data_IF_198822376399
#
_entry.id   IF_198822376399
#
_cell.length_a   1.000
_cell.length_b   1.000
_cell.length_c   1.000
_cell.angle_alpha   90.00
_cell.angle_beta   90.00
_cell.angle_gamma   90.00
#
_symmetry.space_group_name_H-M   'P 1'
#
loop_
_entity.id
_entity.type
_entity.pdbx_description
1 polymer ?
#
# COMPACT_ATOMS: atom_id res chain seq x y z
N UNK A 1 -27.59 9.06 -14.22
CA UNK A 1 -28.04 9.72 -13.11
C UNK A 1 -28.88 11.04 -12.86
N UNK A 2 -29.70 11.40 -12.33
CA UNK A 2 -29.94 13.27 -12.38
C UNK A 2 -29.10 13.52 -11.72
N UNK A 3 -28.65 14.99 -11.31
CA UNK A 3 -27.53 16.17 -10.63
C UNK A 3 -28.25 16.19 -9.22
N UNK A 4 -30.06 16.13 -9.05
CA UNK A 4 -30.83 16.41 -7.42
C UNK A 4 -30.42 14.66 -7.09
N UNK A 5 -30.52 13.92 -8.14
CA UNK A 5 -30.61 12.16 -7.70
C UNK A 5 -29.36 11.55 -7.08
N UNK A 6 -28.05 12.44 -7.54
CA UNK A 6 -26.83 11.71 -7.35
C UNK A 6 -26.52 11.64 -5.51
N UNK A 7 -26.10 10.65 -4.87
CA UNK A 7 -26.21 10.45 -3.53
C UNK A 7 -24.88 11.06 -3.07
N UNK A 8 -24.02 11.30 -3.72
CA UNK A 8 -22.65 11.58 -3.68
C UNK A 8 -22.61 13.42 -3.53
N UNK A 9 -23.56 14.17 -4.82
CA UNK A 9 -23.64 15.19 -4.69
C UNK A 9 -24.41 15.86 -4.01
N UNK A 10 -26.11 14.98 -3.32
CA UNK A 10 -26.67 15.40 -2.04
C UNK A 10 -26.01 15.39 -0.63
N UNK A 11 -24.66 14.62 -0.78
CA UNK A 11 -23.79 14.53 0.34
C UNK A 11 -22.75 15.51 0.63
N UNK A 12 -22.71 16.13 -0.66
CA UNK A 12 -21.91 17.38 -1.27
C UNK A 12 -22.03 18.67 -0.96
N UNK A 13 -23.40 18.99 -0.77
CA UNK A 13 -24.32 20.08 -0.86
C UNK A 13 -24.68 20.11 0.33
N UNK A 14 -24.75 19.03 1.29
CA UNK A 14 -25.37 19.04 2.74
C UNK A 14 -23.81 19.58 3.70
N UNK A 15 -22.63 18.76 3.07
CA UNK A 15 -21.16 19.34 3.76
C UNK A 15 -21.10 20.68 3.45
N UNK A 16 -21.14 21.25 2.26
CA UNK A 16 -20.76 22.68 2.27
C UNK A 16 -21.72 23.85 2.84
N UNK A 17 -22.69 23.26 3.41
CA UNK A 17 -23.65 23.73 4.16
C UNK A 17 -23.09 23.99 5.80
N UNK A 18 -22.95 22.76 6.29
CA UNK A 18 -22.95 22.06 7.80
C UNK A 18 -21.21 21.58 7.82
N UNK A 19 -20.53 21.46 7.31
CA UNK A 19 -19.46 20.78 7.91
C UNK A 19 -18.20 21.23 6.90
N UNK A 20 -18.01 22.38 6.03
CA UNK A 20 -16.79 23.11 5.79
C UNK A 20 -15.90 23.28 6.36
N UNK A 21 -16.79 23.30 7.48
CA UNK A 21 -15.48 24.09 8.40
C UNK A 21 -14.65 22.98 9.13
N UNK A 22 -15.22 21.95 9.64
CA UNK A 22 -14.30 20.91 9.89
C UNK A 22 -13.15 20.22 9.06
N UNK A 23 -13.60 19.91 7.92
CA UNK A 23 -12.69 19.87 6.48
C UNK A 23 -11.47 20.80 6.98
N UNK A 24 -11.55 21.98 6.77
CA UNK A 24 -11.34 23.23 6.91
C UNK A 24 -9.75 22.98 8.06
N UNK A 25 -10.47 22.96 9.09
CA UNK A 25 -10.01 22.49 10.46
C UNK A 25 -9.07 21.53 10.54
N UNK A 26 -9.37 20.32 9.50
CA UNK A 26 -7.80 19.48 9.76
C UNK A 26 -7.54 19.23 8.36
N UNK A 27 -7.30 20.23 7.50
CA UNK A 27 -6.47 20.45 6.81
C UNK A 27 -7.06 19.60 5.31
N UNK A 28 -7.89 19.32 4.90
CA UNK A 28 -8.85 18.50 4.42
C UNK A 28 -9.33 19.49 3.11
N UNK A 29 -8.93 18.77 2.36
CA UNK A 29 -9.80 19.57 0.83
C UNK A 29 -10.71 19.10 -0.33
N UNK A 30 -11.92 18.91 0.18
CA UNK A 30 -13.07 18.18 -0.09
C UNK A 30 -13.65 18.98 -1.57
N UNK A 31 -13.35 18.64 -2.89
CA UNK A 31 -14.49 19.23 -4.15
C UNK A 31 -14.93 18.26 -5.15
N UNK A 32 -16.42 18.60 -5.34
CA UNK A 32 -17.47 17.69 -6.20
C UNK A 32 -16.83 17.70 -8.11
N UNK A 33 -16.22 16.75 -8.05
CA UNK A 33 -16.49 16.49 -9.83
C UNK A 33 -16.57 15.26 -10.82
N UNK A 34 -17.56 15.35 -12.03
CA UNK A 34 -17.41 14.20 -12.48
C UNK A 34 -18.06 12.82 -11.73
N UNK A 35 -19.41 13.31 -10.75
CA UNK A 35 -19.90 12.40 -9.48
C UNK A 35 -19.42 12.33 -9.00
N UNK A 36 -18.47 12.64 -8.17
CA UNK A 36 -17.25 12.12 -7.32
C UNK A 36 -16.82 13.22 -6.54
N UNK A 37 -17.45 12.61 -5.01
CA UNK A 37 -15.91 13.89 -3.96
C UNK A 37 -14.75 13.12 -4.11
N UNK A 38 -13.70 14.23 -4.14
CA UNK A 38 -12.17 14.08 -4.16
C UNK A 38 -12.12 14.51 -2.52
N UNK A 39 -11.38 13.75 -2.00
CA UNK A 39 -11.29 14.46 -0.41
C UNK A 39 -9.57 14.21 -0.20
N UNK A 40 -8.52 15.23 -0.12
CA UNK A 40 -6.91 14.98 0.31
C UNK A 40 -6.78 15.79 1.13
N UNK A 41 -5.77 15.13 1.98
CA UNK A 41 -5.44 15.51 2.90
C UNK A 41 -3.46 15.72 1.95
N UNK A 42 -2.96 16.42 3.58
CA UNK A 42 -1.34 16.16 2.98
C UNK A 42 -0.96 15.03 3.09
N UNK A 43 -1.69 13.96 3.39
CA UNK A 43 -0.99 12.38 3.50
C UNK A 43 -1.64 11.47 2.57
N UNK A 44 -2.86 11.60 2.26
CA UNK A 44 -3.61 10.26 1.89
C UNK A 44 -4.79 11.60 0.61
N UNK A 45 -5.24 10.97 0.07
CA UNK A 45 -5.90 11.07 -1.09
C UNK A 45 -7.26 9.70 -1.58
N UNK A 46 -8.05 10.26 -1.28
CA UNK A 46 -9.91 10.16 -1.54
C UNK A 46 -11.15 10.20 -2.32
N UNK A 47 -11.41 9.05 -2.40
CA UNK A 47 -13.03 9.14 -3.18
C UNK A 47 -14.22 8.89 -2.97
N UNK A 48 -15.21 9.37 -2.77
CA UNK A 48 -16.45 9.15 -2.61
C UNK A 48 -17.20 8.62 -3.84
N UNK A 49 -17.40 7.26 -4.02
CA UNK A 49 -18.55 6.97 -5.55
C UNK A 49 -19.66 6.85 -4.78
N UNK A 50 -20.94 6.65 -6.00
CA UNK A 50 -22.04 6.50 -5.56
C UNK A 50 -22.06 4.94 -6.35
N UNK A 51 -22.33 3.93 -5.55
CA UNK A 51 -22.70 2.23 -5.64
C UNK A 51 -23.80 1.97 -6.67
N UNK A 52 -23.98 1.36 -7.25
CA UNK A 52 -25.27 0.90 -7.65
C UNK A 52 -26.54 0.61 -6.56
N UNK A 53 -26.37 0.53 -5.39
CA UNK A 53 -27.27 0.41 -4.32
C UNK A 53 -27.93 1.76 -4.34
N UNK A 54 -26.79 3.02 -4.46
CA UNK A 54 -27.77 4.33 -4.35
C UNK A 54 -26.74 4.51 -2.76
N UNK A 55 -26.08 3.82 -2.08
CA UNK A 55 -25.19 3.81 -0.82
C UNK A 55 -23.79 4.49 -1.70
N UNK A 56 -22.89 5.19 -0.93
CA UNK A 56 -21.67 5.34 -1.17
C UNK A 56 -20.18 4.53 -0.83
N UNK A 57 -19.52 4.45 -1.43
CA UNK A 57 -18.40 3.83 -1.39
C UNK A 57 -17.36 5.02 -1.02
N UNK A 58 -16.18 4.51 -0.31
CA UNK A 58 -14.76 4.85 0.24
C UNK A 58 -13.75 4.39 -0.64
N UNK A 59 -13.31 5.16 -1.52
CA UNK A 59 -12.10 4.72 -2.06
C UNK A 59 -10.64 5.13 -1.54
N UNK A 60 -9.47 4.47 -1.60
CA UNK A 60 -8.21 5.06 -0.87
C UNK A 60 -7.69 4.67 -1.64
N UNK A 61 -6.51 5.71 -2.69
CA UNK A 61 -5.15 5.80 -3.06
C UNK A 61 -4.04 5.60 -2.31
N UNK A 62 -3.52 3.99 -2.12
CA UNK A 62 -2.52 3.65 -1.85
C UNK A 62 -1.11 4.72 -2.63
N UNK A 63 -0.66 4.99 -1.34
CA UNK A 63 1.02 5.14 -1.38
C UNK A 63 1.90 4.69 -2.43
N UNK A 64 1.75 3.43 -2.95
CA UNK A 64 2.53 2.25 -3.79
C UNK A 64 1.42 1.52 -4.05
N UNK A 65 1.49 1.67 -5.63
CA UNK A 65 0.67 1.21 -7.00
C UNK A 65 0.38 -0.62 -6.34
N UNK A 66 -0.91 -1.28 -6.19
CA UNK A 66 -0.93 -2.62 -5.24
C UNK A 66 -1.57 -3.36 -6.83
N UNK A 67 -1.47 -4.58 -7.06
CA UNK A 67 -2.24 -4.85 -7.91
C UNK A 67 -3.88 -4.84 -7.74
N UNK A 68 -4.40 -5.07 -6.35
CA UNK A 68 -5.58 -5.04 -6.02
C UNK A 68 -6.19 -3.71 -6.38
N UNK A 69 -5.37 -2.21 -6.24
CA UNK A 69 -5.87 -1.13 -7.46
C UNK A 69 -6.11 -1.26 -8.91
N UNK A 70 -5.62 -2.17 -9.59
CA UNK A 70 -5.84 -2.56 -10.86
C UNK A 70 -7.26 -2.92 -10.82
N UNK A 71 -7.92 -4.12 -10.40
CA UNK A 71 -8.89 -4.59 -10.66
C UNK A 71 -10.37 -3.98 -9.77
N UNK A 72 -10.10 -2.34 -9.42
CA UNK A 72 -10.78 -1.41 -8.86
C UNK A 72 -12.21 -0.72 -9.53
N UNK A 73 -12.91 -0.81 -9.45
CA UNK A 73 -13.61 0.41 -10.44
C UNK A 73 -13.38 1.82 -10.72
N UNK A 74 -12.73 2.29 -9.20
CA UNK A 74 -11.96 3.51 -9.54
C UNK A 74 -10.50 3.12 -9.64
N UNK A 75 -10.16 3.49 -10.78
CA UNK A 75 -8.41 3.57 -11.66
C UNK A 75 -7.21 4.11 -10.88
N UNK A 76 -7.19 3.22 -9.86
CA UNK A 76 -5.95 3.57 -9.23
C UNK A 76 -5.89 3.57 -7.29
N UNK A 77 -7.46 3.36 -7.29
CA UNK A 77 -7.58 3.31 -5.65
C UNK A 77 -8.42 2.19 -5.21
N UNK A 78 -8.96 1.80 -4.32
CA UNK A 78 -8.99 0.34 -3.39
C UNK A 78 -10.41 1.07 -2.52
N UNK A 79 -11.96 0.08 -2.99
CA UNK A 79 -12.50 0.14 -1.99
C UNK A 79 -11.89 -0.53 -0.26
N UNK A 80 -12.20 0.69 0.47
CA UNK A 80 -12.31 1.14 1.81
C UNK A 80 -13.74 0.37 2.60
N UNK A 81 -13.34 -0.18 3.21
CA UNK A 81 -14.50 -1.10 4.22
C UNK A 81 -14.72 0.12 4.80
N UNK A 82 -15.38 1.10 4.55
CA UNK A 82 -15.87 1.72 5.67
C UNK A 82 -17.13 2.79 5.47
N UNK A 83 -18.27 2.51 6.06
CA UNK A 83 -19.76 2.79 5.46
C UNK A 83 -19.99 4.25 6.56
N UNK A 84 -20.64 5.35 5.50
CA UNK A 84 -20.84 6.16 6.50
C UNK A 84 -22.33 6.94 5.41
N UNK A 85 -23.21 7.77 6.62
CA UNK A 85 -24.70 8.29 5.85
C UNK A 85 -23.74 10.06 5.66
N UNK A 86 -22.74 10.48 6.17
CA UNK A 86 -22.33 11.84 6.06
C UNK A 86 -21.20 11.99 5.50
N UNK A 87 -20.54 13.54 5.52
CA UNK A 87 -19.44 13.42 5.21
C UNK A 87 -18.28 14.13 6.17
N UNK A 88 -18.96 14.14 7.22
CA UNK A 88 -18.17 14.22 8.44
C UNK A 88 -18.05 13.43 8.60
N UNK A 89 -18.50 12.39 9.04
CA UNK A 89 -18.20 10.87 9.43
C UNK A 89 -16.93 10.32 8.59
N UNK A 90 -17.22 10.93 7.38
CA UNK A 90 -16.13 9.90 6.54
C UNK A 90 -14.59 11.04 6.41
N UNK A 91 -15.25 12.70 6.51
CA UNK A 91 -13.85 13.76 7.28
C UNK A 91 -13.20 13.01 8.49
N UNK A 92 -13.96 12.31 9.79
CA UNK A 92 -13.49 11.83 11.12
C UNK A 92 -12.51 10.38 10.69
N UNK A 93 -13.64 9.56 10.16
CA UNK A 93 -11.97 8.06 9.20
C UNK A 93 -10.95 8.44 8.79
N UNK A 94 -10.95 9.42 7.46
CA UNK A 94 -9.84 9.85 6.84
C UNK A 94 -8.96 10.50 7.89
N UNK A 95 -8.85 11.44 8.59
CA UNK A 95 -8.08 11.85 9.77
C UNK A 95 -7.69 11.24 10.92
N UNK A 96 -8.62 10.15 10.79
CA UNK A 96 -7.93 8.99 12.51
C UNK A 96 -7.05 8.04 11.60
N UNK A 97 -7.33 7.78 10.25
CA UNK A 97 -6.74 7.03 9.11
C UNK A 97 -5.77 7.58 8.80
N UNK A 98 -5.62 8.63 8.74
CA UNK A 98 -4.06 9.29 8.59
C UNK A 98 -3.32 9.31 9.52
N UNK A 99 -3.62 9.44 10.68
CA UNK A 99 -3.11 9.24 12.44
C UNK A 99 -2.13 8.54 12.37
N UNK A 100 -3.65 7.12 12.15
CA UNK A 100 -3.13 5.95 12.50
C UNK A 100 -2.12 5.41 11.53
N UNK A 101 -2.29 6.27 9.90
CA UNK A 101 -0.46 5.55 9.01
C UNK A 101 0.67 6.14 9.61
N UNK A 102 0.26 7.89 10.34
CA UNK A 102 1.92 8.20 10.36
C UNK A 102 2.36 7.64 11.61
N UNK A 103 1.45 7.05 13.04
CA UNK A 103 2.00 6.46 14.44
C UNK A 103 2.59 5.38 13.80
N UNK A 104 2.26 4.32 12.59
CA UNK A 104 2.45 3.38 12.64
C UNK A 104 4.20 2.93 11.54
N UNK A 105 4.12 4.52 10.68
CA UNK A 105 5.42 4.36 10.01
C UNK A 105 6.42 4.73 10.98
N UNK A 106 6.06 5.54 12.34
CA UNK A 106 7.33 5.74 13.24
C UNK A 106 7.31 4.83 13.95
N UNK A 107 6.79 3.43 14.22
CA UNK A 107 6.74 2.46 14.92
C UNK A 107 8.13 1.56 14.43
N UNK A 108 9.19 1.17 15.06
CA UNK A 108 10.14 0.55 14.08
C UNK A 108 9.52 -0.64 14.09
N UNK A 109 9.77 -1.40 12.75
CA UNK A 109 9.80 -2.36 12.21
C UNK A 109 10.02 -3.77 13.38
N UNK A 110 9.12 -4.47 13.92
CA UNK A 110 9.68 -5.12 15.25
C UNK A 110 10.80 -6.23 14.14
N UNK A 111 11.77 -6.38 14.57
CA UNK A 111 12.48 -7.40 14.00
C UNK A 111 11.22 -8.96 14.12
N UNK A 112 11.03 -9.17 12.70
CA UNK A 112 10.10 -10.31 12.91
C UNK A 112 10.91 -11.55 13.59
N UNK A 113 10.45 -11.72 15.21
CA UNK A 113 10.63 -12.41 15.95
C UNK A 113 11.33 -13.90 15.59
N UNK A 114 12.44 -13.81 15.53
CA UNK A 114 13.05 -14.94 14.41
C UNK A 114 12.88 -16.26 14.95
N UNK A 115 12.17 -17.08 14.11
CA UNK A 115 11.91 -18.38 14.19
C UNK A 115 12.63 -18.75 14.78
N UNK A 116 12.12 -19.60 16.03
CA UNK A 116 13.41 -20.65 16.72
C UNK A 116 14.16 -21.69 15.81
N UNK A 117 15.60 -22.09 15.73
CA UNK A 117 15.97 -22.76 14.64
C UNK A 117 14.88 -24.04 14.76
N UNK A 118 14.91 -24.65 13.62
CA UNK A 118 14.74 -25.96 13.37
C UNK A 118 15.02 -26.72 14.65
N UNK A 119 14.28 -27.64 15.27
CA UNK A 119 15.32 -28.62 15.92
C UNK A 119 15.40 -30.27 14.98
N UNK A 120 16.75 -30.77 15.38
CA UNK A 120 17.31 -31.59 14.50
C UNK A 120 16.30 -32.75 14.35
N UNK A 121 15.66 -33.42 13.35
CA UNK A 121 15.24 -34.74 13.35
C UNK A 121 13.86 -34.29 12.64
N UNK A 122 13.19 -33.33 13.41
CA UNK A 122 12.20 -32.57 12.48
C UNK A 122 11.82 -32.54 10.90
N UNK A 123 10.51 -32.41 10.72
CA UNK A 123 10.27 -32.30 8.99
C UNK A 123 10.91 -30.87 8.24
N UNK A 124 10.71 -29.48 9.41
CA UNK A 124 11.61 -28.07 9.45
C UNK A 124 12.81 -28.43 9.40
N UNK A 125 13.69 -28.87 9.82
CA UNK A 125 14.94 -29.25 9.95
C UNK A 125 15.56 -29.76 8.94
N UNK A 126 14.92 -30.92 7.99
CA UNK A 126 15.60 -31.55 6.89
C UNK A 126 15.15 -30.74 5.68
N UNK A 127 13.92 -29.81 5.78
CA UNK A 127 14.01 -28.76 4.85
C UNK A 127 14.97 -27.64 4.72
N UNK A 128 15.22 -27.27 5.60
CA UNK A 128 16.11 -26.33 5.87
C UNK A 128 17.29 -26.96 5.71
N UNK A 129 17.79 -27.85 5.77
CA UNK A 129 19.42 -28.83 5.38
C UNK A 129 19.19 -28.54 3.95
N UNK A 130 18.04 -29.78 3.32
CA UNK A 130 18.12 -29.64 1.64
C UNK A 130 18.10 -28.06 1.47
N UNK A 131 18.08 -27.20 1.79
CA UNK A 131 17.76 -25.63 1.37
C UNK A 131 19.31 -24.78 1.31
N UNK A 132 19.84 -25.52 2.76
CA UNK A 132 21.18 -25.18 2.78
C UNK A 132 22.39 -25.93 1.57
N UNK A 133 22.04 -26.67 1.78
CA UNK A 133 22.98 -27.64 0.51
C UNK A 133 22.84 -27.21 -0.85
N UNK A 134 21.47 -26.72 -1.07
CA UNK A 134 21.22 -25.79 -2.51
C UNK A 134 21.97 -24.55 -2.66
N UNK A 135 21.48 -23.88 -1.34
CA UNK A 135 22.58 -22.56 -1.32
C UNK A 135 24.23 -22.50 -1.43
N UNK A 136 24.73 -23.42 -0.55
CA UNK A 136 26.05 -24.20 -1.27
C UNK A 136 26.89 -24.61 -1.83
N UNK A 137 25.78 -25.43 -2.79
CA UNK A 137 26.21 -25.89 -4.23
C UNK A 137 26.24 -24.83 -5.43
N UNK A 138 25.30 -23.28 -4.93
CA UNK A 138 25.27 -22.42 -5.65
C UNK A 138 26.23 -21.65 -5.40
N UNK A 139 26.55 -21.15 -4.24
CA UNK A 139 27.67 -20.37 -3.58
C UNK A 139 29.18 -20.95 -4.20
N UNK A 140 29.41 -22.43 -4.30
CA UNK A 140 30.29 -22.89 -5.18
C UNK A 140 30.44 -22.38 -6.36
N UNK A 141 29.49 -22.92 -6.88
CA UNK A 141 29.72 -22.96 -8.15
C UNK A 141 30.15 -21.46 -8.68
N UNK A 142 29.38 -20.54 -8.21
CA UNK A 142 29.94 -18.87 -8.09
C UNK A 142 31.29 -18.88 -8.00
N UNK A 143 31.75 -19.60 -7.05
CA UNK A 143 33.19 -19.06 -6.52
C UNK A 143 33.95 -20.12 -7.99
N UNK A 144 33.98 -21.32 -8.44
CA UNK A 144 34.09 -21.39 -9.58
C UNK A 144 34.94 -20.89 -10.31
N UNK A 145 33.64 -20.07 -11.11
CA UNK A 145 33.14 -18.79 -11.94
C UNK A 145 34.33 -18.01 -11.51
N UNK A 146 34.41 -16.97 -10.50
CA UNK A 146 35.06 -16.72 -9.73
C UNK A 146 36.79 -16.39 -10.21
N UNK A 147 36.64 -17.88 -9.49
CA UNK A 147 38.26 -17.98 -9.90
C UNK A 147 38.57 -18.01 -11.03
N UNK A 148 37.97 -18.52 -11.85
CA UNK A 148 38.40 -18.62 -13.86
C UNK A 148 38.48 -17.11 -14.09
N UNK A 149 37.50 -16.26 -13.67
CA UNK A 149 37.72 -14.69 -13.75
C UNK A 149 38.85 -14.11 -13.45
N UNK A 150 39.39 -14.06 -12.40
CA UNK A 150 40.47 -14.43 -11.26
C UNK A 150 41.55 -14.83 -12.55
N UNK A 151 41.95 -15.95 -12.58
CA UNK A 151 42.58 -17.04 -13.66
C UNK A 151 43.05 -16.04 -15.04
N UNK A 152 41.78 -15.69 -15.50
CA UNK A 152 41.86 -15.07 -16.68
C UNK A 152 42.43 -13.80 -16.69
N UNK A 153 41.95 -13.38 -15.82
CA UNK A 153 42.41 -11.64 -15.83
C UNK A 153 44.43 -11.74 -15.52
N UNK A 154 44.73 -12.69 -14.18
CA UNK A 154 45.83 -12.70 -14.44
C UNK A 154 46.46 -13.18 -15.86
N UNK A 155 46.33 -14.25 -16.18
CA UNK A 155 46.86 -14.47 -17.69
C UNK A 155 46.99 -13.77 -19.14
N UNK A 156 45.52 -12.85 -19.18
CA UNK A 156 46.11 -11.34 -19.54
C UNK A 156 46.44 -10.78 -19.26
N UNK A 157 47.25 -10.23 -17.77
CA UNK A 157 48.31 -9.26 -17.86
C UNK A 157 49.48 -9.81 -17.57
N UNK A 158 50.27 -11.10 -17.78
CA UNK A 158 50.64 -11.65 -18.13
C UNK A 158 51.39 -11.54 -19.37
N UNK A 159 50.46 -11.26 -20.28
CA UNK A 159 50.69 -11.34 -21.79
C UNK A 159 51.35 -10.10 -22.76
N UNK A 160 50.59 -9.30 -21.81
CA UNK A 160 51.15 -7.85 -21.81
C UNK A 160 52.69 -6.68 -21.40
N UNK A 161 52.78 -7.91 -20.56
CA UNK A 161 54.58 -7.28 -20.13
C UNK A 161 56.18 -8.33 -20.97
#
# INVERSE_FOLDING_TARGET
MCKCCNPVAKIYRHHKKNSASYCSDNRLICYFNRDVVEIKSIHSQWKLVANDEGSIDLYYKNTRFKKKDVDSPVWGYHLQKAFYKDMTSFSKYIVDHDKYRFSYLDKPLKPKGGKKPPVKGTKRWRAEQERQKKRDRRAAIKNVYYIFEELDAARASDEVN
#
